data_IF_566847473675
#
_entry.id   IF_566847473675
#
_cell.length_a   1.000
_cell.length_b   1.000
_cell.length_c   1.000
_cell.angle_alpha   90.00
_cell.angle_beta   90.00
_cell.angle_gamma   90.00
#
_symmetry.space_group_name_H-M   'P 1'
#
loop_
_entity.id
_entity.type
_entity.pdbx_description
1 polymer ?
#
# COMPACT_ATOMS: atom_id res chain seq x y z
N UNK A 1 -48.62 71.12 -26.50
CA UNK A 1 -49.60 70.44 -24.97
C UNK A 1 -48.55 69.46 -24.55
N UNK A 2 -47.47 69.31 -23.40
CA UNK A 2 -47.17 68.85 -22.63
C UNK A 2 -48.33 68.13 -21.71
N UNK A 3 -48.36 66.87 -21.62
CA UNK A 3 -49.34 65.88 -20.86
C UNK A 3 -48.15 65.30 -19.34
N UNK A 4 -48.76 66.28 -18.34
CA UNK A 4 -47.91 65.50 -17.45
C UNK A 4 -48.51 64.65 -17.02
N UNK A 5 -47.76 63.52 -16.97
CA UNK A 5 -48.22 62.38 -16.09
C UNK A 5 -48.69 62.28 -14.59
N UNK A 6 -49.44 62.19 -14.37
CA UNK A 6 -49.70 62.27 -12.64
C UNK A 6 -49.29 60.76 -12.30
N UNK A 7 -48.05 61.07 -11.78
CA UNK A 7 -47.51 59.54 -10.63
C UNK A 7 -48.49 59.02 -9.51
N UNK A 8 -49.22 58.30 -9.30
CA UNK A 8 -50.01 57.89 -8.11
C UNK A 8 -49.21 57.19 -7.25
N UNK A 9 -49.21 58.01 -5.93
CA UNK A 9 -48.72 57.26 -5.12
C UNK A 9 -48.80 55.66 -4.71
N UNK A 10 -48.09 55.62 -4.47
CA UNK A 10 -48.04 53.84 -3.86
C UNK A 10 -48.99 53.68 -2.65
N UNK A 11 -49.81 53.45 -2.51
CA UNK A 11 -50.52 52.67 -1.28
C UNK A 11 -49.25 51.84 -0.31
N UNK A 12 -49.37 52.37 0.91
CA UNK A 12 -48.78 52.01 2.26
C UNK A 12 -49.12 50.06 2.54
N UNK A 13 -50.51 49.87 1.78
CA UNK A 13 -50.95 48.51 1.74
C UNK A 13 -50.20 47.53 0.67
N UNK A 14 -49.87 48.79 -0.39
CA UNK A 14 -49.34 47.63 -1.83
C UNK A 14 -47.57 47.65 -1.74
N UNK A 15 -47.09 48.10 -0.38
CA UNK A 15 -46.02 48.13 -0.42
C UNK A 15 -45.98 47.22 0.65
N UNK A 16 -46.46 47.30 1.72
CA UNK A 16 -46.46 45.92 2.16
C UNK A 16 -46.77 44.16 2.15
N UNK A 17 -47.63 44.16 0.94
CA UNK A 17 -47.75 42.92 -0.02
C UNK A 17 -46.79 42.90 -0.47
N UNK A 18 -45.97 44.10 -1.39
CA UNK A 18 -44.92 43.84 -2.06
C UNK A 18 -43.65 43.38 -1.10
N UNK A 19 -43.29 43.63 -0.22
CA UNK A 19 -42.34 42.98 0.49
C UNK A 19 -42.67 42.66 1.30
N UNK A 20 -43.99 41.86 1.64
CA UNK A 20 -44.16 39.97 1.91
C UNK A 20 -44.02 39.10 0.83
N UNK A 21 -44.50 39.57 -0.75
CA UNK A 21 -44.30 38.44 -1.86
C UNK A 21 -42.73 38.31 -1.96
N UNK A 22 -42.00 39.48 -2.03
CA UNK A 22 -40.23 40.45 -2.13
C UNK A 22 -39.58 38.78 -1.01
N UNK A 23 -40.08 38.99 0.39
CA UNK A 23 -39.34 38.22 1.42
C UNK A 23 -39.75 36.26 1.02
N UNK A 24 -40.64 35.98 0.54
CA UNK A 24 -41.20 34.85 0.45
C UNK A 24 -40.19 34.12 -1.07
N UNK A 25 -40.10 35.16 -1.94
CA UNK A 25 -39.33 34.79 -3.43
C UNK A 25 -38.02 34.92 -2.53
N UNK A 26 -37.13 35.66 -1.90
CA UNK A 26 -35.77 35.03 -1.07
C UNK A 26 -35.64 34.33 0.03
N UNK A 27 -36.81 33.84 0.37
CA UNK A 27 -36.81 32.46 1.16
C UNK A 27 -36.50 32.05 0.07
N UNK A 28 -37.45 31.22 -0.77
CA UNK A 28 -37.66 30.44 -1.65
C UNK A 28 -35.90 30.40 -3.18
N UNK A 29 -34.93 31.68 -2.94
CA UNK A 29 -33.86 31.68 -4.08
C UNK A 29 -32.78 31.45 -2.80
N UNK A 30 -32.86 31.89 -1.58
CA UNK A 30 -32.18 31.21 0.18
C UNK A 30 -32.02 29.66 -0.44
N UNK A 31 -33.74 28.73 -0.10
CA UNK A 31 -33.37 27.69 -0.08
C UNK A 31 -32.99 27.05 -1.46
N UNK A 32 -33.18 27.27 -2.81
CA UNK A 32 -32.40 26.85 -3.78
C UNK A 32 -30.90 26.70 -3.88
N UNK A 33 -30.27 27.77 -3.29
CA UNK A 33 -28.98 28.27 -3.27
C UNK A 33 -28.28 27.26 -2.05
N UNK A 34 -29.05 27.33 -0.89
CA UNK A 34 -28.40 26.39 -0.10
C UNK A 34 -28.51 25.24 -0.87
N UNK A 35 -28.97 24.53 -0.88
CA UNK A 35 -29.74 23.08 -1.69
C UNK A 35 -28.49 23.03 -2.71
N UNK A 36 -28.42 23.64 -3.67
CA UNK A 36 -27.32 23.75 -4.62
C UNK A 36 -26.12 23.33 -3.97
N UNK A 37 -25.88 24.61 -3.24
CA UNK A 37 -24.37 24.46 -3.10
C UNK A 37 -23.82 23.39 -1.93
N UNK A 38 -24.88 22.76 -1.35
CA UNK A 38 -24.77 21.73 -0.18
C UNK A 38 -24.57 20.22 -1.16
N UNK A 39 -24.94 20.37 -3.07
CA UNK A 39 -25.65 19.15 -3.84
C UNK A 39 -23.98 19.32 -3.84
N UNK A 40 -23.42 20.08 -4.59
CA UNK A 40 -22.23 20.56 -5.00
C UNK A 40 -20.96 20.02 -3.99
N UNK A 41 -21.08 20.33 -3.07
CA UNK A 41 -20.21 19.82 -2.22
C UNK A 41 -20.18 18.50 -1.67
N UNK A 42 -21.26 18.14 -1.82
CA UNK A 42 -21.16 16.14 -2.10
C UNK A 42 -20.73 15.77 -2.94
N UNK A 43 -21.21 15.85 -4.02
CA UNK A 43 -20.23 15.83 -5.40
C UNK A 43 -19.44 15.93 -5.51
N UNK A 44 -18.62 17.30 -4.67
CA UNK A 44 -17.04 17.22 -4.73
C UNK A 44 -16.45 15.89 -3.83
N UNK A 45 -16.94 16.09 -2.56
CA UNK A 45 -16.55 15.43 -1.55
C UNK A 45 -16.04 13.74 -2.50
N UNK A 46 -17.78 12.95 -3.06
CA UNK A 46 -17.61 11.99 -3.40
C UNK A 46 -16.32 11.83 -4.50
N UNK A 47 -16.61 12.72 -5.70
CA UNK A 47 -15.42 12.55 -6.35
C UNK A 47 -13.95 12.63 -6.32
N UNK A 48 -13.66 12.96 -4.71
CA UNK A 48 -12.01 13.36 -4.20
C UNK A 48 -11.98 11.75 -3.63
N UNK A 49 -13.05 11.46 -2.91
CA UNK A 49 -12.65 10.07 -2.24
C UNK A 49 -12.54 9.28 -3.03
N UNK A 50 -13.35 8.96 -4.40
CA UNK A 50 -13.38 8.05 -5.53
C UNK A 50 -11.90 8.16 -6.33
N UNK A 51 -11.63 9.26 -6.20
CA UNK A 51 -10.17 9.22 -7.02
C UNK A 51 -8.85 8.87 -5.74
N UNK A 52 -8.99 9.08 -4.84
CA UNK A 52 -8.33 9.00 -3.45
C UNK A 52 -8.32 7.28 -3.64
N UNK A 53 -9.46 6.75 -3.20
CA UNK A 53 -9.88 5.35 -3.28
C UNK A 53 -9.38 4.90 -4.36
N UNK A 54 -9.53 4.48 -5.87
CA UNK A 54 -8.58 4.50 -6.75
C UNK A 54 -7.14 4.37 -6.92
N UNK A 55 -6.62 5.71 -6.63
CA UNK A 55 -5.01 5.97 -6.40
C UNK A 55 -4.22 4.76 -5.19
N UNK A 56 -5.17 4.77 -4.56
CA UNK A 56 -4.55 4.07 -3.13
C UNK A 56 -4.42 2.30 -3.99
N UNK A 57 -5.71 1.86 -4.35
CA UNK A 57 -5.37 0.27 -4.43
C UNK A 57 -4.44 0.40 -6.00
N UNK A 58 -4.39 1.40 -6.71
CA UNK A 58 -3.26 1.51 -7.60
C UNK A 58 -1.91 1.11 -7.77
N UNK A 59 -2.03 2.18 -6.55
CA UNK A 59 -0.73 1.98 -5.79
C UNK A 59 -0.45 0.22 -5.13
N UNK A 60 -1.15 0.27 -4.44
CA UNK A 60 -1.46 -1.36 -3.62
C UNK A 60 -1.09 -2.78 -4.70
N UNK A 61 -1.96 -2.64 -5.83
CA UNK A 61 -2.38 -3.01 -6.79
C UNK A 61 -0.73 -3.85 -7.35
N UNK A 62 -0.36 -2.66 -7.79
CA UNK A 62 1.06 -2.82 -8.64
C UNK A 62 2.15 -3.51 -7.91
N UNK A 63 2.37 -2.78 -6.89
CA UNK A 63 3.27 -3.85 -5.77
C UNK A 63 3.20 -4.94 -4.91
N UNK A 64 2.06 -5.53 -4.81
CA UNK A 64 1.54 -6.37 -4.36
C UNK A 64 1.93 -7.60 -6.00
N UNK A 65 1.63 -6.92 -7.23
CA UNK A 65 1.71 -7.99 -7.97
C UNK A 65 3.44 -7.94 -8.53
N UNK A 66 4.34 -7.20 -7.79
CA UNK A 66 5.64 -7.62 -7.86
C UNK A 66 6.52 -7.87 -6.58
N UNK A 67 5.44 -8.88 -5.65
CA UNK A 67 5.77 -9.69 -4.89
C UNK A 67 6.15 -10.47 -5.13
N UNK A 68 7.83 -11.29 -4.37
CA UNK A 68 8.20 -12.69 -5.10
C UNK A 68 9.01 -12.46 -6.08
N UNK A 69 9.26 -11.06 -7.00
CA UNK A 69 9.92 -10.49 -8.24
C UNK A 69 11.19 -10.73 -7.72
N UNK A 70 12.09 -11.90 -8.34
CA UNK A 70 13.69 -12.16 -8.51
C UNK A 70 14.11 -11.77 -9.50
N UNK A 71 13.94 -11.57 -10.59
CA UNK A 71 14.05 -11.39 -11.69
C UNK A 71 13.87 -12.65 -12.52
N UNK A 72 14.61 -13.76 -12.80
CA UNK A 72 14.05 -14.65 -13.86
C UNK A 72 14.28 -15.76 -12.94
N UNK A 73 14.66 -15.71 -11.44
CA UNK A 73 14.37 -16.78 -10.53
C UNK A 73 13.18 -16.85 -10.09
N UNK A 74 12.12 -17.95 -9.74
CA UNK A 74 10.48 -17.86 -8.91
C UNK A 74 11.17 -17.86 -7.51
N UNK A 75 10.18 -17.29 -6.32
CA UNK A 75 10.49 -17.23 -4.92
C UNK A 75 9.68 -18.51 -4.81
N UNK A 76 9.45 -19.37 -5.74
CA UNK A 76 9.26 -20.40 -5.04
C UNK A 76 10.49 -21.59 -5.10
N UNK A 77 11.42 -21.04 -5.73
CA UNK A 77 12.63 -21.49 -5.96
C UNK A 77 13.06 -22.31 -4.16
N UNK A 78 12.84 -21.37 -3.26
CA UNK A 78 12.71 -21.44 -2.02
C UNK A 78 12.17 -22.49 -1.32
N UNK A 79 11.38 -23.21 -1.76
CA UNK A 79 11.03 -24.98 -1.23
C UNK A 79 11.27 -25.86 -2.20
N UNK A 80 12.23 -25.88 -3.20
CA UNK A 80 12.38 -27.02 -4.06
C UNK A 80 14.05 -27.07 -3.33
N UNK A 81 14.64 -28.14 -2.53
CA UNK A 81 15.89 -28.42 -2.30
C UNK A 81 17.10 -28.50 -2.88
N UNK A 82 17.30 -27.76 -3.30
CA UNK A 82 18.51 -27.33 -3.51
C UNK A 82 19.33 -26.64 -4.70
N UNK A 83 18.43 -25.69 -4.87
CA UNK A 83 18.26 -24.76 -5.74
C UNK A 83 18.72 -23.37 -5.02
N UNK A 84 18.35 -23.16 -3.72
CA UNK A 84 18.67 -22.54 -2.83
C UNK A 84 18.77 -20.75 -3.26
N UNK A 85 17.57 -20.48 -4.36
CA UNK A 85 17.54 -19.82 -4.67
C UNK A 85 16.40 -18.50 -4.42
N UNK A 86 15.95 -17.33 -4.01
CA UNK A 86 17.17 -16.54 -3.74
C UNK A 86 17.56 -16.61 -2.35
N UNK A 87 19.11 -16.47 -2.94
CA UNK A 87 20.31 -16.18 -1.59
C UNK A 87 20.05 -14.63 -0.76
N UNK A 88 19.77 -14.68 0.43
CA UNK A 88 19.74 -13.56 1.31
C UNK A 88 20.87 -13.02 2.09
N UNK A 89 21.57 -12.34 1.71
CA UNK A 89 23.33 -11.98 1.81
C UNK A 89 23.07 -10.80 3.19
N UNK A 90 22.03 -11.01 3.93
CA UNK A 90 21.56 -9.55 5.05
C UNK A 90 21.27 -10.63 5.86
N UNK A 91 21.37 -9.56 7.40
CA UNK A 91 21.29 -10.09 8.75
C UNK A 91 19.90 -10.22 8.92
N UNK A 92 19.12 -11.20 8.23
CA UNK A 92 17.85 -11.65 9.33
C UNK A 92 16.82 -12.77 9.43
N UNK A 93 16.08 -13.24 10.28
CA UNK A 93 15.84 -14.25 10.44
C UNK A 93 14.41 -14.92 9.82
N UNK A 94 14.64 -15.67 9.37
CA UNK A 94 13.65 -16.34 8.12
C UNK A 94 12.40 -16.65 8.81
N UNK A 95 11.20 -15.68 8.54
CA UNK A 95 9.81 -15.78 8.51
C UNK A 95 9.85 -14.55 10.02
N UNK A 96 11.18 -14.00 10.41
CA UNK A 96 11.22 -12.44 11.52
C UNK A 96 10.04 -11.16 11.24
N UNK A 97 9.90 -11.48 9.92
CA UNK A 97 8.79 -10.06 8.92
C UNK A 97 9.94 -8.85 9.57
N UNK A 98 11.53 -8.81 9.92
CA UNK A 98 12.25 -8.16 10.01
C UNK A 98 12.02 -7.38 8.43
N UNK A 99 12.93 -5.85 8.05
CA UNK A 99 12.43 -5.23 6.94
C UNK A 99 13.63 -5.93 6.17
N UNK A 100 14.53 -6.56 6.59
CA UNK A 100 15.53 -7.01 5.86
C UNK A 100 15.30 -8.65 5.56
N UNK A 101 14.33 -9.04 5.62
CA UNK A 101 14.09 -10.35 5.83
C UNK A 101 13.25 -10.87 4.04
N UNK A 102 14.03 -11.05 3.53
CA UNK A 102 13.59 -11.19 2.23
C UNK A 102 13.71 -12.73 1.33
N UNK A 103 13.23 -14.23 2.80
CA UNK A 103 13.40 -14.82 2.75
C UNK A 103 11.47 -15.13 2.73
N UNK A 104 10.89 -13.91 3.21
CA UNK A 104 9.60 -13.90 2.76
C UNK A 104 8.85 -12.78 1.76
N UNK A 105 8.28 -12.86 0.99
CA UNK A 105 8.33 -11.72 -0.28
C UNK A 105 6.96 -10.83 0.25
N UNK A 106 5.93 -11.36 1.24
CA UNK A 106 4.40 -11.14 1.37
C UNK A 106 4.22 -11.29 2.73
N UNK A 107 3.97 -10.79 3.69
CA UNK A 107 3.89 -10.94 5.28
C UNK A 107 2.56 -10.22 5.54
N UNK A 108 1.48 -9.95 6.43
CA UNK A 108 0.48 -9.30 6.47
C UNK A 108 0.29 -9.33 8.29
N UNK A 109 0.18 -7.50 8.97
CA UNK A 109 -0.33 -8.07 10.32
C UNK A 109 -1.98 -7.49 9.89
N UNK A 110 -2.65 -8.20 11.32
CA UNK A 110 -4.08 -8.06 11.20
C UNK A 110 -4.06 -7.07 12.29
N UNK A 111 -5.25 -5.92 12.29
CA UNK A 111 -5.26 -5.18 13.17
C UNK A 111 -6.59 -5.53 14.17
N UNK A 112 -5.91 -5.10 15.51
CA UNK A 112 -7.02 -5.94 16.13
C UNK A 112 -8.34 -5.87 16.01
N UNK A 113 -9.20 -6.72 16.32
CA UNK A 113 -10.65 -6.70 15.61
C UNK A 113 -11.51 -5.97 14.52
N UNK A 114 -10.36 -6.32 12.92
CA UNK A 114 -10.68 -6.65 12.18
C UNK A 114 -11.19 -7.53 11.44
N UNK A 115 -11.47 -8.65 11.88
CA UNK A 115 -11.62 -9.88 11.24
C UNK A 115 -13.11 -10.10 10.45
N UNK A 116 -13.60 -10.42 9.14
CA UNK A 116 -14.34 -10.79 8.43
C UNK A 116 -15.82 -11.19 9.67
N UNK A 117 -16.71 -9.97 9.84
CA UNK A 117 -18.07 -9.88 10.54
C UNK A 117 -17.52 -9.56 12.21
N UNK A 118 -16.82 -9.12 12.14
CA UNK A 118 -16.04 -7.62 13.31
C UNK A 118 -17.08 -6.56 12.88
N UNK A 119 -16.94 -6.03 14.05
CA UNK A 119 -16.99 -3.99 13.81
C UNK A 119 -16.09 -3.43 14.58
N UNK A 120 -15.08 -2.44 13.64
CA UNK A 120 -14.15 -1.50 14.68
C UNK A 120 -14.35 -0.34 14.66
N UNK A 121 -13.90 0.37 15.54
CA UNK A 121 -14.22 2.01 15.44
C UNK A 121 -12.64 2.18 15.28
N UNK A 122 -12.64 3.77 14.00
CA UNK A 122 -11.34 3.60 13.29
C UNK A 122 -11.06 4.77 14.29
N UNK A 123 -9.21 4.87 14.52
CA UNK A 123 -8.98 5.91 15.37
C UNK A 123 -9.63 6.36 16.64
N UNK A 124 -10.34 5.36 17.07
CA UNK A 124 -10.07 4.98 18.67
C UNK A 124 -8.52 4.63 19.00
N UNK A 125 -7.56 4.74 20.15
CA UNK A 125 -6.74 4.16 20.69
C UNK A 125 -5.72 3.30 19.98
N UNK A 126 -4.69 3.32 19.72
CA UNK A 126 -3.50 2.10 19.26
C UNK A 126 -4.04 0.71 19.24
N UNK A 127 -5.11 0.30 19.14
CA UNK A 127 -4.80 -1.16 19.10
C UNK A 127 -3.13 -1.80 18.91
N UNK A 128 -2.68 -2.80 20.33
CA UNK A 128 -1.32 -3.25 20.09
C UNK A 128 -1.63 -4.56 18.98
N UNK A 129 -0.97 -4.06 17.94
CA UNK A 129 -0.55 -5.87 16.79
C UNK A 129 0.02 -6.76 17.79
N UNK A 130 -0.40 -7.78 17.34
CA UNK A 130 0.62 -9.15 17.85
C UNK A 130 1.19 -9.77 16.78
N UNK A 131 2.69 -9.37 17.04
CA UNK A 131 3.63 -9.74 16.39
C UNK A 131 4.39 -8.62 15.85
N UNK A 132 4.12 -7.39 15.52
CA UNK A 132 4.56 -6.52 15.04
C UNK A 132 5.87 -6.27 15.03
N UNK A 133 7.05 -6.74 13.80
CA UNK A 133 8.40 -5.89 14.67
C UNK A 133 8.77 -4.74 14.81
N UNK A 134 9.74 -4.80 15.53
CA UNK A 134 10.24 -3.30 15.95
C UNK A 134 10.03 -2.34 15.58
N UNK A 135 10.46 -2.54 14.18
CA UNK A 135 10.75 -1.60 12.93
C UNK A 135 9.91 -1.20 11.93
N UNK A 136 8.73 -1.64 12.54
CA UNK A 136 7.56 -1.39 11.63
C UNK A 136 6.50 -0.54 13.20
N UNK A 137 6.99 -1.25 14.43
CA UNK A 137 6.58 -0.28 15.27
C UNK A 137 6.65 0.88 15.82
N UNK A 138 8.04 1.38 15.41
CA UNK A 138 8.59 2.49 15.47
C UNK A 138 8.82 3.21 14.45
N UNK A 139 7.88 2.87 13.46
CA UNK A 139 7.30 4.29 11.87
C UNK A 139 6.79 5.22 12.43
N UNK A 140 7.43 6.26 12.19
CA UNK A 140 7.01 7.79 12.11
C UNK A 140 5.95 8.46 10.86
N UNK A 141 5.22 8.85 11.12
CA UNK A 141 3.89 8.10 12.03
C UNK A 141 3.63 7.03 12.49
N UNK A 142 3.11 6.97 13.19
CA UNK A 142 2.72 5.74 13.76
C UNK A 142 1.50 4.91 13.02
N UNK A 143 1.60 3.70 12.64
CA UNK A 143 -0.16 2.74 12.04
C UNK A 143 -0.94 2.99 13.00
N UNK A 144 -2.37 3.44 12.30
CA UNK A 144 -3.20 3.90 12.84
C UNK A 144 -4.11 2.46 13.36
N UNK A 145 -5.00 2.74 14.44
CA UNK A 145 -5.73 1.30 14.80
C UNK A 145 -6.44 1.00 14.07
N UNK A 146 -6.87 -0.30 14.04
CA UNK A 146 -8.16 -0.37 13.37
C UNK A 146 -8.03 -0.45 11.50
N UNK A 147 -6.77 -0.56 10.93
CA UNK A 147 -6.10 -0.21 9.78
C UNK A 147 -4.72 -1.46 9.66
N UNK A 148 -5.20 -2.43 8.78
CA UNK A 148 -3.94 -3.66 8.65
C UNK A 148 -2.27 -2.97 8.07
N UNK A 149 -1.79 -4.16 8.03
CA UNK A 149 -0.21 -3.52 7.68
C UNK A 149 -0.22 -5.08 6.62
N UNK A 150 0.51 -4.71 5.56
CA UNK A 150 1.11 -5.15 4.21
C UNK A 150 2.90 -4.91 4.27
N UNK A 151 3.45 -5.94 4.18
CA UNK A 151 5.35 -5.94 3.58
C UNK A 151 5.08 -7.18 2.74
N UNK A 152 6.06 -6.29 1.59
CA UNK A 152 6.00 -6.94 0.35
C UNK A 152 7.49 -6.69 0.22
N UNK A 153 8.36 -7.81 -0.86
CA UNK A 153 9.77 -7.61 -0.53
C UNK A 153 10.02 -8.47 -2.43
N UNK A 154 11.06 -7.95 -3.15
CA UNK A 154 10.98 -8.04 -4.35
C UNK A 154 12.27 -7.25 -4.93
N UNK A 155 12.34 -7.53 -6.31
CA UNK A 155 13.49 -6.97 -6.69
C UNK A 155 12.35 -5.82 -8.15
N UNK A 156 12.62 -4.21 -8.49
CA UNK A 156 12.41 -3.58 -9.34
C UNK A 156 11.93 -3.73 -10.42
N UNK A 157 11.19 -4.11 -11.00
CA UNK A 157 10.34 -4.45 -12.74
C UNK A 157 11.92 -4.41 -13.37
N UNK A 158 12.57 -2.98 -13.13
CA UNK A 158 13.77 -3.21 -14.69
C UNK A 158 14.80 -3.46 -13.82
N UNK A 159 15.58 -3.58 -13.94
CA UNK A 159 17.91 -3.51 -14.03
C UNK A 159 18.15 -3.22 -14.90
N UNK A 160 19.28 -3.50 -14.53
CA UNK A 160 20.39 -2.52 -15.47
C UNK A 160 21.38 -3.78 -16.02
N UNK A 161 22.17 -4.20 -17.04
CA UNK A 161 22.80 -5.45 -16.99
C UNK A 161 24.24 -5.34 -16.58
N UNK A 162 25.02 -6.11 -15.65
CA UNK A 162 25.57 -6.33 -15.68
C UNK A 162 26.82 -6.31 -16.34
N UNK A 163 28.08 -5.31 -16.61
CA UNK A 163 29.19 -5.51 -17.22
C UNK A 163 30.20 -5.97 -16.92
N UNK A 164 30.52 -5.66 -15.81
CA UNK A 164 31.68 -6.43 -14.92
C UNK A 164 31.45 -7.14 -13.47
N UNK A 165 32.08 -7.70 -12.84
CA UNK A 165 31.53 -8.03 -11.32
C UNK A 165 33.22 -8.94 -11.17
N UNK A 166 33.75 -7.89 -9.97
CA UNK A 166 35.13 -8.16 -9.41
C UNK A 166 35.39 -8.00 -7.86
N UNK A 167 35.47 -9.18 -7.57
CA UNK A 167 35.82 -9.60 -6.21
C UNK A 167 36.83 -8.36 -5.72
N UNK A 168 36.75 -8.01 -4.29
CA UNK A 168 37.49 -7.20 -3.47
C UNK A 168 37.19 -7.64 -1.94
N UNK A 169 38.49 -8.42 -1.46
CA UNK A 169 38.29 -9.02 0.16
C UNK A 169 36.99 -9.69 0.26
N UNK A 170 36.22 -9.54 1.00
CA UNK A 170 34.85 -9.68 1.21
C UNK A 170 33.98 -9.11 0.17
N UNK A 171 34.09 -7.73 -0.23
CA UNK A 171 33.12 -7.12 -1.11
C UNK A 171 32.99 -7.76 -2.52
N UNK A 172 32.04 -7.44 -3.31
CA UNK A 172 31.92 -7.39 -4.72
C UNK A 172 31.72 -5.87 -5.33
N UNK A 173 32.42 -5.36 -5.73
CA UNK A 173 32.12 -4.40 -7.36
C UNK A 173 30.99 -4.70 -8.32
N UNK A 174 29.78 -4.30 -8.49
CA UNK A 174 29.54 -4.51 -10.06
C UNK A 174 29.25 -3.68 -10.54
N UNK A 175 29.85 -3.28 -12.07
CA UNK A 175 29.76 -2.34 -12.88
C UNK A 175 28.50 -2.24 -13.77
N UNK A 176 27.79 -1.65 -14.14
CA UNK A 176 26.87 -1.63 -14.69
C UNK A 176 26.36 -0.55 -15.93
N UNK A 177 25.95 -0.67 -17.53
CA UNK A 177 25.96 0.55 -18.16
C UNK A 177 25.38 2.11 -17.36
N UNK A 178 26.17 2.84 -17.22
CA UNK A 178 25.48 4.20 -16.84
C UNK A 178 24.17 4.83 -16.97
N UNK A 179 23.96 4.44 -18.27
CA UNK A 179 22.82 4.72 -19.36
C UNK A 179 21.55 4.13 -18.39
N UNK A 180 21.54 2.84 -17.82
CA UNK A 180 20.61 2.34 -16.98
C UNK A 180 20.28 2.44 -15.48
N UNK A 181 21.04 3.30 -14.86
CA UNK A 181 21.44 3.73 -13.99
C UNK A 181 20.06 4.36 -13.49
N UNK A 182 19.30 5.55 -14.39
CA UNK A 182 18.06 5.89 -13.86
C UNK A 182 16.71 4.55 -13.74
N UNK A 183 17.30 3.22 -13.95
CA UNK A 183 16.18 2.22 -13.74
C UNK A 183 16.10 2.10 -11.93
N UNK A 184 17.34 1.87 -11.55
CA UNK A 184 17.93 2.15 -10.05
C UNK A 184 17.27 2.86 -9.13
N UNK A 185 17.13 4.08 -9.75
CA UNK A 185 17.15 5.35 -9.05
C UNK A 185 15.41 5.80 -9.51
N UNK A 186 14.83 5.33 -9.92
CA UNK A 186 13.14 5.83 -10.04
C UNK A 186 12.89 5.94 -8.61
N UNK A 187 11.23 5.93 -8.78
CA UNK A 187 10.32 6.03 -7.74
C UNK A 187 10.79 7.06 -6.46
N UNK A 188 12.02 8.06 -6.42
CA UNK A 188 12.26 9.06 -5.55
C UNK A 188 13.66 8.69 -4.96
N UNK A 189 14.41 7.42 -5.39
CA UNK A 189 15.06 6.88 -4.36
C UNK A 189 16.33 7.18 -5.27
N UNK A 190 17.25 8.44 -4.82
CA UNK A 190 18.20 8.78 -5.50
C UNK A 190 19.54 8.30 -5.17
N UNK A 191 19.34 7.44 -3.65
CA UNK A 191 21.01 6.46 -3.46
C UNK A 191 19.98 5.34 -2.98
N UNK A 192 19.93 4.40 -3.77
CA UNK A 192 19.74 2.85 -3.24
C UNK A 192 20.59 2.37 -2.12
N UNK A 193 19.98 1.79 -1.29
CA UNK A 193 20.87 0.87 -0.81
C UNK A 193 21.01 -1.16 -0.47
N UNK A 194 19.58 -0.97 -1.15
CA UNK A 194 19.22 -2.18 -1.05
C UNK A 194 19.34 -3.02 -2.59
N UNK A 195 19.86 -4.08 -2.96
CA UNK A 195 19.79 -4.51 -4.55
C UNK A 195 19.58 -5.93 -4.50
N UNK A 196 19.49 -6.35 -5.64
CA UNK A 196 19.39 -7.38 -6.40
C UNK A 196 20.47 -7.75 -7.31
N UNK A 197 20.81 -8.90 -7.23
CA UNK A 197 21.68 -9.53 -8.85
C UNK A 197 21.08 -10.70 -9.28
N UNK A 198 20.59 -10.83 -10.57
CA UNK A 198 19.80 -12.21 -10.58
C UNK A 198 20.51 -12.74 -12.24
N UNK A 199 20.50 -13.90 -12.84
CA UNK A 199 20.05 -14.37 -13.98
C UNK A 199 19.23 -15.09 -14.05
N UNK A 200 19.01 -16.24 -14.49
CA UNK A 200 17.97 -17.34 -15.03
C UNK A 200 18.12 -18.21 -14.32
N UNK A 201 19.48 -18.64 -13.34
CA UNK A 201 20.01 -19.98 -12.89
C UNK A 201 19.88 -19.38 -11.30
N UNK A 202 20.53 -18.07 -10.64
CA UNK A 202 20.77 -17.58 -9.32
C UNK A 202 19.94 -15.96 -9.29
N UNK A 203 19.73 -16.07 -8.11
CA UNK A 203 19.16 -14.72 -7.64
C UNK A 203 19.81 -14.12 -6.09
N UNK A 204 20.57 -13.19 -5.98
CA UNK A 204 21.24 -12.78 -4.30
C UNK A 204 20.32 -11.23 -4.00
N UNK A 205 19.98 -11.03 -2.92
CA UNK A 205 19.96 -9.95 -2.28
C UNK A 205 20.64 -9.57 -1.43
N UNK A 206 21.73 -8.08 -1.07
CA UNK A 206 22.55 -7.35 -0.30
C UNK A 206 22.34 -6.27 0.01
N UNK A 207 22.96 -5.63 1.06
CA UNK A 207 22.84 -4.16 0.78
C UNK A 207 24.29 -4.14 -0.16
N UNK A 208 24.27 -2.52 -0.35
CA UNK A 208 25.73 -1.92 -0.81
C UNK A 208 25.17 -0.18 -0.56
N UNK A 209 26.69 0.05 -1.17
CA UNK A 209 26.59 1.52 -1.35
C UNK A 209 27.04 1.81 -3.10
N UNK A 210 26.52 3.00 -3.44
CA UNK A 210 26.27 3.24 -5.07
C UNK A 210 27.13 4.62 -5.46
N UNK A 211 27.70 4.22 -6.79
CA UNK A 211 28.05 5.64 -7.13
C UNK A 211 27.69 5.28 -8.78
N UNK A 212 27.22 6.68 -9.60
CA UNK A 212 26.60 6.16 -10.76
C UNK A 212 27.11 4.85 -11.57
N UNK A 213 26.06 4.01 -12.11
CA UNK A 213 27.17 3.03 -12.96
C UNK A 213 27.93 1.76 -11.94
N UNK A 214 28.10 1.83 -10.56
CA UNK A 214 29.07 0.66 -10.19
C UNK A 214 27.72 1.03 -8.44
N UNK A 215 28.24 -0.12 -8.27
CA UNK A 215 27.05 -0.62 -6.44
C UNK A 215 28.52 -1.90 -6.36
N UNK A 216 28.89 -1.32 -4.81
CA UNK A 216 29.64 -2.28 -4.24
C UNK A 216 28.93 -3.06 -3.09
N UNK A 217 28.71 -4.08 -2.94
CA UNK A 217 28.08 -4.94 -2.30
C UNK A 217 29.08 -6.06 -1.46
N UNK A 218 28.26 -5.13 0.32
CA UNK A 218 29.03 -5.38 1.64
C UNK A 218 28.75 -6.10 2.36
N UNK A 219 30.13 -7.03 2.38
CA UNK A 219 30.28 -8.44 3.06
C UNK A 219 29.82 -9.64 2.12
N UNK A 220 29.77 -9.65 0.71
CA UNK A 220 29.47 -10.62 0.10
C UNK A 220 30.46 -10.45 -1.40
N UNK A 221 30.76 -11.92 -1.44
CA UNK A 221 31.70 -12.77 -2.67
C UNK A 221 30.09 -13.07 -3.96
N UNK A 222 29.99 -12.41 -4.81
CA UNK A 222 29.29 -12.70 -6.16
C UNK A 222 30.63 -13.16 -7.08
N UNK A 223 31.68 -12.97 -6.96
CA UNK A 223 32.25 -13.66 -8.45
C UNK A 223 32.72 -14.85 -8.51
N UNK A 224 32.34 -15.58 -9.74
CA UNK A 224 32.12 -17.14 -10.01
C UNK A 224 30.95 -17.54 -9.84
N UNK A 225 29.84 -17.31 -9.63
CA UNK A 225 28.83 -17.50 -9.56
C UNK A 225 27.46 -16.50 -10.86
N UNK A 226 28.04 -15.71 -11.51
CA UNK A 226 27.23 -14.69 -11.93
C UNK A 226 28.18 -15.02 -13.45
N UNK A 227 27.28 -14.46 -14.52
CA UNK A 227 28.16 -14.65 -16.16
C UNK A 227 27.85 -13.12 -16.50
N UNK A 228 28.72 -12.17 -16.75
CA UNK A 228 28.18 -10.50 -17.46
C UNK A 228 28.04 -10.64 -18.72
N UNK A 229 27.08 -9.81 -19.22
CA UNK A 229 27.43 -8.99 -20.24
C UNK A 229 27.83 -9.17 -21.20
N UNK A 230 28.68 -9.20 -22.49
CA UNK A 230 27.39 -9.85 -23.10
C UNK A 230 27.84 -11.50 -23.71
N UNK A 231 28.09 -12.18 -22.54
CA UNK A 231 28.06 -13.62 -22.63
C UNK A 231 27.15 -14.10 -21.62
N UNK A 232 26.52 -13.72 -20.45
CA UNK A 232 25.81 -13.47 -19.94
C UNK A 232 24.49 -13.03 -19.59
N UNK A 233 23.60 -13.55 -19.21
CA UNK A 233 22.06 -12.21 -18.65
C UNK A 233 21.58 -11.89 -17.38
N UNK A 234 22.92 -11.76 -16.36
CA UNK A 234 22.88 -10.86 -15.44
C UNK A 234 23.08 -9.29 -15.50
N UNK A 235 21.43 -9.20 -14.38
CA UNK A 235 20.84 -8.27 -14.15
C UNK A 235 20.98 -7.66 -12.59
N UNK A 236 21.17 -6.35 -12.61
CA UNK A 236 21.64 -5.53 -11.35
C UNK A 236 20.09 -4.71 -11.24
N UNK A 237 19.50 -4.94 -9.98
CA UNK A 237 18.08 -4.73 -9.76
C UNK A 237 18.45 -3.92 -8.45
N UNK A 238 17.13 -2.81 -8.08
CA UNK A 238 17.06 -2.19 -6.82
C UNK A 238 16.28 -3.30 -6.10
N UNK A 239 16.76 -3.80 -4.94
CA UNK A 239 15.65 -4.30 -3.62
C UNK A 239 14.72 -3.45 -2.99
N UNK A 240 13.53 -3.74 -2.82
CA UNK A 240 12.37 -3.15 -2.22
C UNK A 240 11.51 -4.04 -1.05
N UNK A 241 11.94 -3.52 -0.15
CA UNK A 241 11.25 -3.81 1.50
C UNK A 241 10.12 -2.66 1.74
N UNK A 242 9.04 -2.94 1.35
CA UNK A 242 8.18 -2.02 1.39
C UNK A 242 6.86 -2.08 2.47
N UNK A 243 6.50 -1.21 3.33
CA UNK A 243 5.24 -1.40 4.65
C UNK A 243 4.19 -0.43 3.80
N UNK A 244 3.12 -1.19 3.63
CA UNK A 244 1.54 -0.38 3.50
C UNK A 244 1.07 -0.24 4.68
N UNK A 245 0.39 0.85 5.30
CA UNK A 245 0.06 1.37 6.41
C UNK A 245 -0.65 2.87 6.14
N UNK A 246 -2.06 2.70 7.19
CA UNK A 246 -2.90 4.08 7.16
C UNK A 246 -1.76 4.72 8.39
N UNK A 247 -1.86 5.68 8.52
CA UNK A 247 -1.56 6.53 9.72
C UNK A 247 -1.63 8.10 9.42
N UNK A 248 -2.25 8.85 10.40
CA UNK A 248 -2.45 10.02 10.62
C UNK A 248 -1.44 11.73 9.86
N UNK A 249 -1.80 12.18 9.12
CA UNK A 249 -0.75 12.60 9.06
C UNK A 249 -0.20 14.16 10.24
N UNK A 250 1.01 14.06 10.41
CA UNK A 250 1.84 15.07 11.84
C UNK A 250 1.20 16.38 11.56
N UNK A 251 1.07 16.97 10.51
CA UNK A 251 0.64 18.58 10.52
C UNK A 251 -0.90 18.40 10.08
N UNK A 252 -1.48 18.04 9.47
CA UNK A 252 -2.98 17.83 9.33
C UNK A 252 -3.61 16.95 9.95
N UNK A 253 -3.82 15.79 10.67
CA UNK A 253 -4.49 15.18 11.35
C UNK A 253 -4.93 14.53 10.63
N UNK A 254 -4.69 14.38 9.44
CA UNK A 254 -5.46 13.14 8.36
C UNK A 254 -4.98 12.19 8.09
N UNK A 255 -5.84 11.41 7.96
CA UNK A 255 -5.53 10.16 7.81
C UNK A 255 -4.67 9.68 6.37
N UNK A 256 -4.07 8.98 5.91
CA UNK A 256 -3.31 8.46 5.07
C UNK A 256 -2.99 7.54 4.87
N UNK A 257 -3.25 6.89 3.22
CA UNK A 257 -2.15 5.69 2.88
C UNK A 257 -0.87 6.01 3.09
N UNK A 258 -0.03 5.19 3.56
CA UNK A 258 1.41 5.65 3.31
C UNK A 258 2.46 4.47 3.29
N UNK A 259 3.51 4.44 2.65
CA UNK A 259 4.33 3.63 2.56
C UNK A 259 5.74 3.64 3.08
N UNK A 260 6.34 3.12 3.51
CA UNK A 260 7.58 2.83 4.32
C UNK A 260 8.79 1.87 3.14
N UNK A 261 9.95 2.48 2.84
CA UNK A 261 10.97 2.09 2.11
C UNK A 261 11.97 1.64 3.36
N UNK A 262 12.65 -0.10 3.38
CA UNK A 262 13.35 0.17 4.19
C UNK A 262 14.84 0.23 3.24
N UNK A 263 16.03 0.96 4.07
CA UNK A 263 17.43 0.95 3.77
C UNK A 263 18.46 -0.13 4.12
N UNK A 264 19.35 -0.07 3.73
CA UNK A 264 20.36 -1.62 4.00
C UNK A 264 20.22 -1.75 5.35
N UNK A 265 20.32 -0.60 5.88
CA UNK A 265 20.59 -0.66 7.67
C UNK A 265 19.35 -1.15 8.05
N UNK A 266 18.32 -1.99 7.22
CA UNK A 266 16.96 -2.40 7.88
C UNK A 266 16.20 -0.87 8.89
N UNK A 267 16.53 0.09 8.18
CA UNK A 267 15.34 1.26 8.91
C UNK A 267 14.44 1.60 8.01
N UNK A 268 13.43 2.02 8.22
CA UNK A 268 12.35 2.35 7.48
C UNK A 268 12.38 3.74 7.18
N UNK A 269 12.07 4.22 5.81
CA UNK A 269 11.73 6.05 5.40
C UNK A 269 9.94 6.04 5.46
N UNK A 270 9.44 6.77 5.92
CA UNK A 270 8.16 6.54 5.59
C UNK A 270 7.74 7.52 4.86
N UNK A 271 6.47 7.58 3.63
CA UNK A 271 6.15 8.76 2.52
C UNK A 271 4.81 8.60 2.35
N UNK A 272 3.62 9.46 2.48
CA UNK A 272 2.94 9.81 2.17
C UNK A 272 2.16 9.73 0.84
N UNK A 273 0.82 8.78 0.24
CA UNK A 273 0.67 8.59 -1.09
C UNK A 273 -0.31 8.92 -1.29
N UNK A 274 -1.72 9.06 -0.29
CA UNK A 274 -2.95 9.33 -0.82
C UNK A 274 -3.76 9.71 0.38
N UNK A 275 -3.75 10.65 0.47
CA UNK A 275 -4.68 11.55 1.93
C UNK A 275 -5.74 10.95 2.08
N UNK A 276 -6.88 10.68 2.68
CA UNK A 276 -8.07 10.21 2.85
C UNK A 276 -8.19 8.55 3.29
N UNK A 277 -7.62 8.28 3.36
CA UNK A 277 -7.74 6.91 3.47
C UNK A 277 -7.71 6.43 4.57
N UNK A 278 -9.04 6.29 5.27
CA UNK A 278 -9.05 5.80 6.99
C UNK A 278 -8.94 4.22 7.37
N UNK A 279 -9.14 3.40 6.50
CA UNK A 279 -8.68 1.93 6.68
C UNK A 279 -8.44 1.32 5.91
N UNK A 280 -7.16 0.40 6.23
CA UNK A 280 -6.94 -0.67 5.15
C UNK A 280 -7.22 -2.23 5.38
N UNK A 281 -7.53 -3.10 4.65
CA UNK A 281 -7.69 -4.43 5.29
C UNK A 281 -7.34 -4.90 4.37
N UNK A 282 -7.19 -6.48 4.35
CA UNK A 282 -6.77 -7.57 4.08
C UNK A 282 -7.06 -9.11 4.14
N UNK A 283 -7.22 -9.66 2.81
CA UNK A 283 -7.58 -11.17 3.21
C UNK A 283 -6.51 -11.75 1.98
N UNK A 284 -5.74 -12.87 2.59
CA UNK A 284 -5.16 -13.83 1.66
C UNK A 284 -5.68 -15.07 1.38
N UNK A 285 -5.23 -15.28 0.05
CA UNK A 285 -5.84 -16.33 -0.53
C UNK A 285 -4.73 -17.78 -0.35
N UNK A 286 -4.81 -18.16 0.17
CA UNK A 286 -4.15 -19.73 0.57
C UNK A 286 -4.02 -20.37 -0.44
N UNK A 287 -2.86 -21.35 -1.31
CA UNK A 287 -2.72 -22.74 -1.69
C UNK A 287 -2.72 -23.41 -0.32
N UNK A 288 -3.40 -24.73 -0.44
CA UNK A 288 -3.46 -25.82 0.91
C UNK A 288 -3.36 -26.74 0.19
N UNK A 289 -3.59 -26.72 -0.65
CA UNK A 289 -3.72 -28.51 -1.48
C UNK A 289 -2.73 -29.65 -1.08
N UNK A 290 -1.32 -28.96 -0.63
CA UNK A 290 0.02 -30.06 -0.40
C UNK A 290 -0.17 -29.52 1.09
N UNK A 291 0.27 -30.52 1.77
CA UNK A 291 0.68 -30.30 3.18
C UNK A 291 2.39 -29.35 3.53
N UNK A 292 2.34 -28.11 4.37
CA UNK A 292 2.74 -27.50 4.72
C UNK A 292 3.98 -28.13 5.10
N UNK A 293 4.10 -29.10 5.87
CA UNK A 293 5.42 -29.82 6.09
C UNK A 293 6.22 -30.38 5.28
N UNK A 294 5.62 -30.60 3.89
CA UNK A 294 6.61 -31.79 3.06
C UNK A 294 7.59 -30.62 2.15
N UNK A 295 7.44 -29.37 2.16
CA UNK A 295 7.58 -28.14 1.74
C UNK A 295 7.77 -28.52 0.15
N UNK A 296 6.87 -28.81 -0.51
CA UNK A 296 6.08 -29.26 -1.89
C UNK A 296 5.52 -27.52 -2.29
N UNK A 297 6.15 -27.06 -3.51
CA UNK A 297 5.75 -25.85 -3.76
C UNK A 297 4.57 -25.74 -3.93
N UNK A 298 3.06 -24.98 -4.02
CA UNK A 298 2.04 -24.75 -3.76
C UNK A 298 1.57 -25.04 -5.50
N UNK A 299 0.83 -25.64 -5.50
CA UNK A 299 -0.05 -25.94 -6.98
C UNK A 299 -0.34 -24.85 -7.82
N UNK A 300 -0.83 -23.24 -7.03
CA UNK A 300 -1.45 -22.60 -7.26
C UNK A 300 -2.85 -22.25 -7.57
N UNK A 301 -3.58 -23.64 -6.69
CA UNK A 301 -5.05 -23.44 -6.61
C UNK A 301 -5.57 -22.99 -4.75
N UNK A 302 -6.18 -21.59 -5.43
CA UNK A 302 -6.20 -20.85 -3.94
C UNK A 302 -7.25 -21.45 -3.16
N UNK A 303 -7.68 -22.10 -2.04
CA UNK A 303 -8.32 -23.29 -1.53
C UNK A 303 -8.99 -22.25 -0.64
N UNK A 304 -8.36 -21.37 0.05
CA UNK A 304 -8.71 -20.55 1.18
C UNK A 304 -8.66 -19.36 1.41
N UNK A 305 -9.32 -18.39 2.06
CA UNK A 305 -8.93 -16.83 2.41
C UNK A 305 -8.98 -17.06 4.13
N UNK A 306 -8.00 -16.31 4.38
CA UNK A 306 -7.50 -15.61 5.58
C UNK A 306 -7.25 -14.74 5.99
N UNK A 307 -7.26 -13.63 6.96
CA UNK A 307 -7.00 -12.77 7.97
C UNK A 307 -5.72 -13.30 8.12
N UNK A 308 -4.57 -11.88 7.93
CA UNK A 308 -3.27 -12.04 8.06
C UNK A 308 -2.74 -13.27 9.59
N UNK A 309 -3.67 -13.13 11.12
CA UNK A 309 -3.40 -13.33 12.08
C UNK A 309 -3.58 -15.20 12.14
N UNK A 310 -4.40 -15.77 10.81
CA UNK A 310 -4.63 -16.81 10.56
C UNK A 310 -3.75 -17.70 9.95
N UNK A 311 -3.45 -16.84 8.75
CA UNK A 311 -2.32 -17.29 7.89
C UNK A 311 -0.80 -17.53 9.05
N UNK A 312 -0.49 -16.77 9.89
CA UNK A 312 0.99 -17.69 10.66
C UNK A 312 0.19 -16.79 11.90
N UNK A 313 0.88 -17.46 12.83
CA UNK A 313 0.62 -17.01 14.43
C UNK A 313 2.45 -16.89 14.71
N UNK A 314 2.73 -17.26 14.24
CA UNK A 314 4.77 -17.18 14.53
C UNK A 314 5.36 -16.31 13.69
N UNK A 315 6.61 -16.13 14.71
CA UNK A 315 7.42 -15.04 13.48
C UNK A 315 8.81 -15.80 13.51
N UNK A 316 8.54 -17.37 12.65
CA UNK A 316 9.63 -18.27 12.52
C UNK A 316 9.80 -18.78 11.13
N UNK A 317 10.22 -19.88 11.27
CA UNK A 317 10.49 -20.15 9.40
C UNK A 317 9.20 -21.77 9.09
N UNK A 318 8.65 -21.48 10.09
CA UNK A 318 7.56 -21.96 10.42
C UNK A 318 5.94 -21.30 9.41
N UNK A 319 6.27 -19.89 10.19
CA UNK A 319 5.30 -18.84 9.01
C UNK A 319 5.87 -18.22 8.04
N UNK A 320 7.20 -18.68 7.99
CA UNK A 320 7.71 -18.53 6.17
C UNK A 320 7.26 -18.97 5.71
N UNK A 321 7.18 -20.49 5.85
CA UNK A 321 6.50 -21.32 4.93
C UNK A 321 4.84 -21.21 4.44
N UNK A 322 4.19 -20.76 5.44
CA UNK A 322 2.30 -20.09 5.45
C UNK A 322 2.35 -19.26 4.54
N UNK A 323 3.47 -17.81 5.02
CA UNK A 323 3.55 -17.01 3.79
C UNK A 323 3.62 -17.05 2.48
N UNK A 324 4.79 -18.14 2.19
CA UNK A 324 4.78 -18.44 0.92
C UNK A 324 3.48 -19.61 -0.28
N UNK A 325 2.55 -20.10 0.66
CA UNK A 325 1.29 -20.20 0.32
C UNK A 325 1.13 -19.10 -0.53
N UNK A 326 0.55 -18.26 0.24
CA UNK A 326 -0.21 -17.10 -0.65
C UNK A 326 -0.05 -16.44 -2.04
N UNK A 327 -1.16 -17.27 -2.68
CA UNK A 327 -0.91 -16.57 -4.46
C UNK A 327 -1.94 -15.81 -4.63
N UNK A 328 -2.88 -14.69 -3.54
CA UNK A 328 -3.85 -13.98 -3.99
C UNK A 328 -3.90 -13.11 -2.83
N UNK A 329 -3.90 -11.68 -3.06
CA UNK A 329 -4.76 -10.50 -2.16
C UNK A 329 -5.65 -9.93 -2.24
N UNK A 330 -6.63 -10.25 -1.38
CA UNK A 330 -7.88 -9.18 -1.57
C UNK A 330 -7.18 -7.92 -0.65
N UNK A 331 -7.49 -6.74 -1.28
CA UNK A 331 -7.74 -5.31 -0.92
C UNK A 331 -8.54 -4.64 -0.64
N UNK A 332 -8.93 -4.20 0.92
CA UNK A 332 -9.88 -3.10 1.04
C UNK A 332 -9.51 -2.40 1.60
N UNK A 333 -10.36 -0.97 0.67
CA UNK A 333 -10.00 0.59 1.60
C UNK A 333 -11.14 1.49 1.83
N UNK A 334 -11.10 2.24 2.78
CA UNK A 334 -11.99 2.99 3.34
C UNK A 334 -11.16 5.05 2.41
N UNK A 335 -11.95 4.79 1.60
CA UNK A 335 -11.60 6.30 1.40
C UNK A 335 -12.38 7.42 2.09
N UNK A 336 -12.35 8.77 2.41
CA UNK A 336 -12.84 9.45 3.24
C UNK A 336 -13.30 11.09 2.16
N UNK A 337 -13.83 11.81 2.18
CA UNK A 337 -13.67 13.23 1.91
C UNK A 337 -12.91 14.02 2.25
N UNK A 338 -11.66 15.11 1.93
CA UNK A 338 -10.84 16.00 2.42
C UNK A 338 -11.05 16.76 3.57
N UNK A 339 -12.89 17.19 3.07
CA UNK A 339 -13.76 18.22 3.61
C UNK A 339 -14.97 17.95 3.61
N UNK A 340 -15.71 18.14 4.89
CA UNK A 340 -16.99 18.19 5.40
C UNK A 340 -17.46 18.03 4.08
N UNK A 341 -18.78 17.33 3.76
CA UNK A 341 -19.89 17.23 2.55
C UNK A 341 -21.35 17.31 3.52
N UNK A 342 -22.01 18.47 3.82
CA UNK A 342 -22.70 18.57 4.25
C UNK A 342 -23.97 17.56 4.36
N UNK A 343 -24.25 16.80 3.24
CA UNK A 343 -24.97 16.04 2.85
C UNK A 343 -24.85 14.76 3.30
N UNK A 344 -23.91 14.58 3.73
CA UNK A 344 -23.36 13.23 4.29
C UNK A 344 -23.67 13.17 5.97
N UNK A 345 -23.24 14.30 6.62
CA UNK A 345 -23.87 14.21 8.07
C UNK A 345 -25.68 13.70 7.95
N UNK A 346 -25.94 13.65 7.41
CA UNK A 346 -27.42 13.07 7.89
C UNK A 346 -27.50 11.53 7.57
N UNK A 347 -26.53 11.17 7.31
CA UNK A 347 -26.11 9.54 7.17
C UNK A 347 -25.70 8.27 8.48
N UNK A 348 -26.33 9.05 9.72
CA UNK A 348 -26.01 8.74 10.91
C UNK A 348 -25.99 7.10 10.99
N UNK A 349 -26.19 6.22 10.41
CA UNK A 349 -26.89 4.65 10.24
C UNK A 349 -25.66 4.17 9.22
N UNK A 350 -24.67 4.89 8.57
CA UNK A 350 -24.11 3.59 7.45
C UNK A 350 -22.82 3.35 7.91
N UNK A 351 -23.45 1.84 8.14
CA UNK A 351 -22.07 1.18 8.86
C UNK A 351 -21.51 0.80 7.40
N UNK A 352 -20.16 1.04 7.05
CA UNK A 352 -19.46 1.01 5.95
C UNK A 352 -18.63 -0.74 6.21
N UNK A 353 -18.86 -1.32 5.20
CA UNK A 353 -18.63 -2.55 4.94
C UNK A 353 -16.92 -2.56 4.40
N UNK A 354 -16.14 -3.13 4.87
CA UNK A 354 -14.54 -3.37 3.71
C UNK A 354 -14.34 -4.70 4.23
N UNK A 355 -13.93 -5.60 3.23
CA UNK A 355 -13.68 -6.90 2.97
C UNK A 355 -14.06 -7.78 4.19
N UNK A 356 -15.65 -7.19 4.52
CA UNK A 356 -16.56 -8.08 5.51
C UNK A 356 -16.27 -7.22 6.68
N UNK A 357 -15.80 -6.46 7.19
CA UNK A 357 -15.42 -6.02 8.43
C UNK A 357 -16.39 -4.62 8.47
N UNK A 358 -16.74 -4.56 9.38
CA UNK A 358 -17.91 -3.04 9.80
C UNK A 358 -17.21 -1.90 10.11
N UNK A 359 -16.94 -0.81 9.16
CA UNK A 359 -15.68 -0.12 9.92
C UNK A 359 -16.82 1.30 10.39
N UNK A 360 -16.47 1.66 12.11
CA UNK A 360 -17.21 2.88 12.78
C UNK A 360 -16.75 3.91 12.65
N UNK A 361 -17.15 5.03 12.09
CA UNK A 361 -16.29 6.10 12.04
C UNK A 361 -15.99 6.66 13.83
N UNK A 362 -14.80 7.91 14.15
CA UNK A 362 -14.52 7.80 15.24
C UNK A 362 -15.74 8.84 15.88
N UNK A 363 -16.42 9.60 15.09
CA UNK A 363 -16.97 10.69 15.47
C UNK A 363 -18.36 10.41 14.31
N UNK A 364 -19.69 10.29 15.44
CA UNK A 364 -21.03 9.75 14.22
C UNK A 364 -21.44 11.24 13.01
N UNK A 365 -20.79 12.09 13.01
CA UNK A 365 -21.24 12.89 12.49
C UNK A 365 -20.44 14.47 12.02
N UNK A 366 -19.26 13.84 11.29
CA UNK A 366 -17.95 14.53 10.86
C UNK A 366 -18.41 15.29 9.24
N UNK A 367 -19.35 15.07 8.81
CA UNK A 367 -20.21 15.39 8.19
C UNK A 367 -19.10 14.79 6.15
N UNK A 368 -18.29 13.88 6.81
CA UNK A 368 -17.32 13.38 5.86
C UNK A 368 -18.34 12.31 4.90
N UNK A 369 -17.90 12.55 3.43
CA UNK A 369 -18.36 11.93 2.83
C UNK A 369 -17.60 10.16 2.77
N UNK A 370 -18.10 9.27 2.72
CA UNK A 370 -17.12 7.96 2.55
C UNK A 370 -17.43 6.88 2.10
N UNK A 371 -16.44 6.14 1.76
CA UNK A 371 -17.06 4.65 0.19
C UNK A 371 -15.71 3.58 0.22
N UNK A 372 -15.91 2.62 -0.04
CA UNK A 372 -15.14 1.32 0.58
C UNK A 372 -15.04 0.83 -0.93
N UNK A 373 -13.80 0.71 -1.41
CA UNK A 373 -13.41 0.26 -2.21
C UNK A 373 -12.26 -1.05 -2.41
N UNK A 374 -12.68 -2.28 -2.97
CA UNK A 374 -12.12 -3.52 -3.11
C UNK A 374 -11.55 -3.96 -4.28
N UNK A 375 -10.38 -4.90 -4.28
CA UNK A 375 -9.97 -5.45 -5.11
C UNK A 375 -9.29 -6.59 -5.07
N UNK A 376 -9.34 -7.13 -6.06
CA UNK A 376 -8.19 -9.02 -5.58
C UNK A 376 -7.29 -8.80 -6.42
N UNK A 377 -6.14 -9.06 -6.18
CA UNK A 377 -5.05 -9.29 -6.85
C UNK A 377 -4.05 -10.21 -6.88
N UNK A 378 -3.89 -11.41 -7.92
CA UNK A 378 -2.87 -12.28 -8.11
C UNK A 378 -1.60 -12.10 -8.05
N UNK A 379 -1.05 -13.10 -7.04
CA UNK A 379 0.32 -13.14 -6.85
C UNK A 379 1.33 -13.86 -7.93
N UNK A 380 1.29 -13.40 -9.80
CA UNK A 380 1.66 -14.28 -10.84
C UNK A 380 2.84 -14.65 -10.51
N UNK A 381 3.90 -14.32 -9.75
CA UNK A 381 5.35 -14.51 -9.44
C UNK A 381 5.64 -15.57 -8.77
N UNK A 382 4.18 -16.16 -7.97
CA UNK A 382 3.81 -16.84 -7.19
C UNK A 382 3.40 -18.20 -7.16
N UNK A 383 2.55 -17.91 -8.57
CA UNK A 383 1.32 -19.08 -8.94
C UNK A 383 1.99 -19.74 -9.52
N UNK A 384 2.01 -21.53 -9.57
CA UNK A 384 2.57 -22.70 -9.98
C UNK A 384 1.41 -22.86 -11.24
N UNK A 385 2.14 -24.13 -12.50
CA UNK A 385 1.38 -24.74 -12.82
C UNK A 385 1.59 -24.18 -14.11
N UNK A 386 2.59 -24.17 -14.99
CA UNK A 386 3.07 -24.61 -16.30
C UNK A 386 4.43 -24.94 -16.36
#
# INVERSE_FOLDING_TARGET
MSMYRRNAGVSLIELMIAMVIGLVLLLGVIQVFSASRTAAQLSEGASRAQENGRFALDYLARDIRMAGHFGCVNDQAQFVKGQGDPRVNLSATTGSGTPLDFSVSIQGYEAPGTSPGQAVTIGASAGSFTGLPAAIQNLSPAPRAGSDIIVLRFLSAEGGPATGIVAAGSNTTLTMDATRWARLTDDGVAAPTLFGIADCAHADVFAGTTTAGTVVASGVNLSGRYVVQPTGQTMVYRAESLVYYVANNPDTGEPALRRARAGGNGQYTSEELVEGIESLQFLYGLDTTETIATQTPPVGNITVQRVASDVAVTTDAAAANQWRRVGQVQVGVLARSPTPAAAAAQRTENRLGVLGVTVIPPTTNDGRYRASYELSVALRNRLFGN
#
